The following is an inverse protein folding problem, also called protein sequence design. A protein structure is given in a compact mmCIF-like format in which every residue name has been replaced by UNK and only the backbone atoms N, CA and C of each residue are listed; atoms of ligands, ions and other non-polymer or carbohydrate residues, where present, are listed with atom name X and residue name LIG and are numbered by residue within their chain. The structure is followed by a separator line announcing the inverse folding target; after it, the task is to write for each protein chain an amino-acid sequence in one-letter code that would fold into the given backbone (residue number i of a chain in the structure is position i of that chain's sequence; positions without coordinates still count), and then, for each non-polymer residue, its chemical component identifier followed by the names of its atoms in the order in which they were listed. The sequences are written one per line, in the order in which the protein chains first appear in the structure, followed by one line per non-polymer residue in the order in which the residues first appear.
data_IF_409382381041
#
_entry.id   IF_409382381041
#
_cell.length_a   1.000
_cell.length_b   1.000
_cell.length_c   1.000
_cell.angle_alpha   90.00
_cell.angle_beta   90.00
_cell.angle_gamma   90.00
#
_symmetry.space_group_name_H-M   'P 1'
#
loop_
_entity.id
_entity.type
_entity.pdbx_description
1 polymer ?
#
# COMPACT_ATOMS: atom_id res chain seq x y z
N UNK A 1 -61.80 39.88 70.21
CA UNK A 1 -60.29 39.63 69.52
C UNK A 1 -59.42 38.62 69.68
N UNK A 2 -60.12 37.64 70.71
CA UNK A 2 -58.89 36.50 70.92
C UNK A 2 -59.43 35.25 70.08
N UNK A 3 -60.77 35.27 69.50
CA UNK A 3 -60.54 34.15 68.54
C UNK A 3 -59.89 34.33 66.70
N UNK A 4 -59.45 34.96 66.45
CA UNK A 4 -58.82 35.26 65.35
C UNK A 4 -57.44 35.40 65.26
N UNK A 5 -56.57 35.62 66.62
CA UNK A 5 -55.68 35.14 66.50
C UNK A 5 -54.69 34.26 66.18
N UNK A 6 -55.36 33.03 67.03
CA UNK A 6 -55.12 31.46 67.02
C UNK A 6 -55.03 30.74 65.97
N UNK A 7 -56.01 31.47 64.72
CA UNK A 7 -56.50 31.00 63.44
C UNK A 7 -55.15 31.09 62.38
N UNK A 8 -55.00 32.71 62.69
CA UNK A 8 -53.56 33.44 61.79
C UNK A 8 -52.16 32.73 62.31
N UNK A 9 -51.79 32.10 63.69
CA UNK A 9 -51.05 31.68 63.89
C UNK A 9 -50.79 30.33 63.29
N UNK A 10 -52.36 29.27 63.16
CA UNK A 10 -52.48 27.80 62.65
C UNK A 10 -52.06 28.20 61.64
N UNK A 11 -52.26 28.92 60.77
CA UNK A 11 -51.89 29.37 59.24
C UNK A 11 -50.25 29.43 58.90
N UNK A 12 -49.72 30.07 59.60
CA UNK A 12 -48.52 30.31 59.32
C UNK A 12 -47.50 29.29 59.87
N UNK A 13 -48.05 28.56 61.02
CA UNK A 13 -47.26 27.29 61.03
C UNK A 13 -47.71 26.22 60.18
N UNK A 14 -48.74 26.19 59.56
CA UNK A 14 -49.32 25.68 58.19
C UNK A 14 -48.68 25.13 57.05
N UNK A 15 -47.89 27.08 56.84
CA UNK A 15 -47.52 27.03 55.58
C UNK A 15 -45.85 26.85 55.86
N UNK A 16 -45.78 27.18 56.73
CA UNK A 16 -43.88 27.02 57.02
C UNK A 16 -43.32 25.67 56.69
N UNK A 17 -44.26 24.26 57.25
CA UNK A 17 -44.31 23.04 57.04
C UNK A 17 -44.16 22.19 55.59
N UNK A 18 -44.39 23.41 54.18
CA UNK A 18 -44.75 22.75 53.21
C UNK A 18 -44.24 23.17 52.36
N UNK A 19 -42.55 23.34 52.52
CA UNK A 19 -41.41 23.71 51.84
C UNK A 19 -40.06 22.84 51.99
N UNK A 20 -40.51 21.60 52.49
CA UNK A 20 -39.86 20.83 52.52
C UNK A 20 -40.12 19.21 51.42
N UNK A 21 -39.79 19.55 50.41
CA UNK A 21 -40.63 18.89 49.45
C UNK A 21 -39.69 19.25 47.75
N UNK A 22 -38.82 19.42 47.42
CA UNK A 22 -37.68 18.84 46.72
C UNK A 22 -36.71 18.27 47.33
N UNK A 23 -36.82 16.69 47.90
CA UNK A 23 -35.32 15.95 47.62
C UNK A 23 -35.66 16.00 46.20
N UNK A 24 -34.32 16.27 45.70
CA UNK A 24 -33.50 15.66 44.38
C UNK A 24 -33.03 14.44 44.60
N UNK A 25 -34.02 13.95 45.08
CA UNK A 25 -33.53 12.13 44.76
C UNK A 25 -33.56 12.17 43.29
N UNK A 26 -32.85 12.83 42.76
CA UNK A 26 -32.02 12.40 41.47
C UNK A 26 -30.97 11.24 41.85
N UNK A 27 -32.29 9.65 41.46
CA UNK A 27 -30.69 8.74 41.41
C UNK A 27 -30.60 8.86 40.58
N UNK A 28 -29.09 9.34 40.89
CA UNK A 28 -28.09 9.05 40.01
C UNK A 28 -27.51 7.60 39.07
N UNK A 29 -27.94 7.33 38.51
CA UNK A 29 -28.22 5.99 37.52
C UNK A 29 -26.63 6.32 37.27
N UNK A 30 -25.96 5.67 38.19
CA UNK A 30 -24.00 5.35 37.99
C UNK A 30 -24.04 3.80 37.64
N UNK A 31 -23.03 3.87 36.50
CA UNK A 31 -22.33 2.57 36.07
C UNK A 31 -21.78 1.84 37.33
N UNK A 32 -21.97 0.79 37.89
CA UNK A 32 -21.09 -0.01 38.67
C UNK A 32 -20.10 -0.49 38.95
N UNK A 33 -19.49 -0.04 40.02
CA UNK A 33 -17.81 0.02 39.53
C UNK A 33 -17.22 -1.36 39.90
N UNK A 34 -18.24 -2.66 40.09
CA UNK A 34 -17.86 -3.64 39.34
C UNK A 34 -18.20 -4.10 37.86
N UNK A 35 -18.77 -3.77 36.64
CA UNK A 35 -19.12 -3.69 36.18
C UNK A 35 -17.98 -4.41 35.12
N UNK A 36 -17.96 -5.68 34.73
CA UNK A 36 -16.67 -6.26 34.04
C UNK A 36 -17.08 -7.00 32.78
N UNK A 37 -16.20 -7.54 31.90
CA UNK A 37 -16.01 -8.24 30.73
C UNK A 37 -15.07 -9.53 30.62
N UNK A 38 -15.59 -10.77 30.34
CA UNK A 38 -15.12 -11.91 30.25
C UNK A 38 -14.83 -12.40 28.88
N UNK A 39 -13.55 -12.06 28.22
CA UNK A 39 -13.39 -12.54 26.16
C UNK A 39 -12.54 -13.22 26.84
N UNK A 40 -13.12 -14.79 25.67
CA UNK A 40 -12.63 -15.67 25.63
C UNK A 40 -12.16 -16.25 23.71
N UNK A 41 -11.22 -16.80 23.51
CA UNK A 41 -10.66 -16.72 22.35
C UNK A 41 -11.00 -18.44 22.27
N UNK A 42 -11.05 -18.58 20.40
CA UNK A 42 -11.58 -19.87 20.19
C UNK A 42 -10.09 -20.90 20.01
N UNK A 43 -8.98 -20.31 19.98
CA UNK A 43 -7.71 -20.96 19.87
C UNK A 43 -6.94 -19.31 21.08
N UNK A 44 -5.72 -20.53 21.67
CA UNK A 44 -4.65 -19.71 21.99
C UNK A 44 -3.42 -19.86 21.56
N UNK A 45 -3.54 -20.68 20.77
CA UNK A 45 -2.08 -20.94 19.75
C UNK A 45 -1.68 -20.19 19.02
N UNK A 46 -0.13 -19.99 18.60
CA UNK A 46 0.44 -19.27 17.69
C UNK A 46 -0.21 -19.34 16.49
N UNK A 47 -0.39 -17.89 15.85
CA UNK A 47 -1.68 -18.33 14.44
C UNK A 47 -0.04 -17.22 13.45
N UNK A 48 0.31 -18.50 12.72
CA UNK A 48 0.92 -17.86 11.34
C UNK A 48 -0.36 -17.34 10.24
N UNK A 49 -0.26 -16.06 10.54
CA UNK A 49 -1.27 -15.18 9.06
C UNK A 49 -0.47 -15.30 7.70
N UNK A 50 -0.95 -15.89 6.70
CA UNK A 50 -0.56 -15.65 5.38
C UNK A 50 -1.82 -15.17 4.23
N UNK A 51 -1.20 -14.48 3.33
CA UNK A 51 -2.03 -13.67 2.37
C UNK A 51 -3.03 -15.22 1.46
N UNK A 52 -2.73 -16.13 1.29
CA UNK A 52 -3.63 -16.97 0.99
C UNK A 52 -5.02 -17.41 1.95
N UNK A 53 -4.66 -17.04 3.34
CA UNK A 53 -5.52 -17.61 3.87
C UNK A 53 -7.11 -16.22 4.11
N UNK A 54 -6.81 -15.41 2.79
CA UNK A 54 -7.99 -14.41 2.69
C UNK A 54 -9.10 -15.07 2.38
N UNK A 55 -10.30 -13.88 3.55
CA UNK A 55 -11.42 -14.57 3.55
C UNK A 55 -12.06 -15.99 4.37
N UNK A 56 -10.38 -16.25 4.88
CA UNK A 56 -11.10 -17.28 6.05
C UNK A 56 -10.66 -17.06 7.56
N UNK A 57 -11.77 -16.99 8.58
CA UNK A 57 -11.82 -17.45 9.25
C UNK A 57 -11.07 -17.39 10.69
N UNK A 58 -9.87 -17.33 11.25
CA UNK A 58 -8.77 -17.30 11.94
C UNK A 58 -8.73 -17.33 13.28
N UNK A 59 -10.14 -16.57 13.91
CA UNK A 59 -9.85 -16.36 15.22
C UNK A 59 -11.26 -15.93 15.66
N UNK A 60 -11.76 -16.35 16.49
CA UNK A 60 -13.51 -16.21 16.94
C UNK A 60 -12.78 -15.58 18.42
N UNK A 61 -13.55 -14.77 18.89
CA UNK A 61 -13.73 -13.94 19.93
C UNK A 61 -15.04 -13.95 20.80
N UNK A 62 -14.91 -14.34 22.06
CA UNK A 62 -17.09 -14.25 22.38
C UNK A 62 -16.41 -13.32 23.79
N UNK A 63 -17.76 -12.41 24.23
CA UNK A 63 -17.53 -11.98 25.79
C UNK A 63 -18.41 -11.93 26.21
N UNK A 64 -18.86 -11.68 27.95
CA UNK A 64 -19.98 -10.96 28.66
C UNK A 64 -20.78 -9.74 28.47
N UNK A 65 -21.57 -9.18 28.27
CA UNK A 65 -22.38 -8.10 28.51
C UNK A 65 -21.79 -7.93 30.13
N UNK A 66 -21.14 -6.58 30.21
CA UNK A 66 -20.77 -6.33 32.10
C UNK A 66 -22.23 -6.20 32.13
N UNK A 67 -22.58 -6.28 33.75
CA UNK A 67 -23.42 -5.64 34.50
C UNK A 67 -23.22 -4.36 34.84
N UNK A 68 -24.07 -3.77 34.46
CA UNK A 68 -23.69 -1.90 34.47
C UNK A 68 -24.82 -1.23 36.18
N UNK A 69 -25.36 -2.72 36.54
CA UNK A 69 -26.43 -2.31 37.78
C UNK A 69 -27.83 -1.15 37.41
N UNK A 70 -28.00 -1.46 36.37
CA UNK A 70 -29.29 -0.64 35.83
C UNK A 70 -29.69 -1.49 34.90
N UNK A 71 -31.32 -1.26 34.06
CA UNK A 71 -31.62 -1.66 33.34
C UNK A 71 -31.57 -0.68 32.00
N UNK A 72 -31.74 -0.99 31.12
CA UNK A 72 -31.74 -0.70 29.73
C UNK A 72 -30.61 0.08 29.25
N UNK A 73 -29.41 -0.09 29.59
CA UNK A 73 -28.17 -0.07 29.08
C UNK A 73 -27.58 -0.68 27.56
N UNK A 74 -27.50 0.19 26.50
CA UNK A 74 -26.91 -0.56 25.38
C UNK A 74 -25.68 -0.24 25.11
N UNK A 75 -25.13 -1.20 25.63
CA UNK A 75 -23.43 -1.04 24.78
C UNK A 75 -23.57 -1.15 23.60
N UNK A 76 -21.65 -0.66 23.49
CA UNK A 76 -21.67 -0.64 22.39
C UNK A 76 -19.53 -1.29 22.54
N UNK A 77 -19.12 -1.85 21.94
CA UNK A 77 -18.09 -2.63 21.93
C UNK A 77 -16.88 -2.13 21.22
N UNK A 78 -15.55 -2.26 21.51
CA UNK A 78 -14.28 -2.36 20.61
C UNK A 78 -13.87 -3.73 21.15
N UNK A 79 -13.17 -4.43 20.01
CA UNK A 79 -12.47 -5.02 19.97
C UNK A 79 -10.27 -4.36 20.08
N UNK A 80 -9.62 -4.33 21.08
CA UNK A 80 -8.71 -3.77 21.07
C UNK A 80 -7.48 -4.63 21.06
N UNK A 81 -6.51 -4.35 19.87
CA UNK A 81 -5.17 -5.15 19.62
C UNK A 81 -4.25 -4.04 19.55
N UNK A 82 -2.98 -4.77 20.68
CA UNK A 82 -2.25 -4.41 21.02
C UNK A 82 -0.44 -4.79 20.83
N UNK A 83 0.45 -4.28 20.71
CA UNK A 83 1.33 -5.05 20.60
C UNK A 83 2.79 -4.46 21.44
N UNK A 84 3.30 -5.02 21.50
CA UNK A 84 4.37 -4.66 23.08
C UNK A 84 5.96 -4.28 22.01
N UNK A 85 6.24 -4.41 20.53
CA UNK A 85 6.78 -4.03 19.81
C UNK A 85 7.07 -2.41 19.49
N UNK A 86 6.64 -1.74 19.46
CA UNK A 86 7.55 -0.21 19.44
C UNK A 86 6.36 0.43 20.48
N UNK A 87 7.34 1.55 21.75
CA UNK A 87 7.35 2.05 22.71
C UNK A 87 6.46 3.03 22.45
N UNK A 88 5.96 3.70 21.25
CA UNK A 88 5.04 4.93 20.58
C UNK A 88 3.78 4.12 19.96
N UNK A 89 3.57 2.58 19.53
CA UNK A 89 2.42 1.78 18.93
C UNK A 89 0.96 2.66 19.74
N UNK A 90 0.13 3.00 19.42
CA UNK A 90 -1.37 3.15 19.68
C UNK A 90 -2.19 1.45 18.99
N UNK A 91 -2.47 1.03 20.35
CA UNK A 91 -3.33 0.17 20.14
C UNK A 91 -4.84 0.09 19.19
N UNK A 92 -4.77 -0.49 17.77
CA UNK A 92 -5.90 -0.90 16.92
C UNK A 92 -7.51 -1.01 17.66
N UNK A 93 -8.21 -0.19 17.11
CA UNK A 93 -9.85 -0.77 18.06
C UNK A 93 -10.12 -0.91 16.33
N UNK A 94 -11.29 -2.06 16.37
CA UNK A 94 -12.20 -2.55 15.86
C UNK A 94 -13.57 -2.44 16.44
N UNK A 95 -14.38 -1.55 16.28
CA UNK A 95 -15.55 -1.41 17.11
C UNK A 95 -16.25 -2.34 16.29
N UNK A 96 -17.01 -2.80 16.94
CA UNK A 96 -17.94 -4.14 16.65
C UNK A 96 -19.74 -3.75 16.96
N UNK A 97 -19.52 -2.49 17.18
CA UNK A 97 -21.48 -2.22 17.65
C UNK A 97 -21.70 -2.73 19.02
N UNK A 98 -23.27 -3.32 18.79
CA UNK A 98 -23.47 -3.98 20.12
C UNK A 98 -23.77 -5.53 20.47
N UNK A 99 -23.01 -6.44 19.92
CA UNK A 99 -22.71 -7.43 19.29
C UNK A 99 -21.40 -8.31 20.37
N UNK A 100 -21.60 -9.60 20.99
CA UNK A 100 -21.22 -9.93 21.97
C UNK A 100 -19.94 -10.87 21.27
N UNK A 101 -19.91 -10.69 19.56
CA UNK A 101 -18.75 -11.70 19.63
C UNK A 101 -17.87 -11.06 18.25
N UNK A 102 -17.16 -11.62 17.76
CA UNK A 102 -16.49 -11.33 16.67
C UNK A 102 -15.29 -12.56 15.86
N UNK A 103 -15.78 -12.32 14.59
CA UNK A 103 -14.89 -13.29 13.56
C UNK A 103 -14.23 -12.90 12.74
N UNK A 104 -12.72 -12.44 13.38
CA UNK A 104 -11.93 -11.95 12.20
C UNK A 104 -10.97 -12.88 11.21
N UNK A 105 -11.20 -12.81 10.17
CA UNK A 105 -10.59 -12.78 9.20
C UNK A 105 -9.43 -12.70 8.87
N UNK A 106 -8.42 -13.74 8.03
CA UNK A 106 -7.24 -13.27 8.19
C UNK A 106 -6.51 -12.19 7.99
N UNK A 107 -6.75 -11.28 6.62
CA UNK A 107 -6.86 -10.45 6.60
C UNK A 107 -7.16 -9.23 7.39
N UNK A 108 -8.39 -9.16 8.16
CA UNK A 108 -8.77 -8.11 9.36
C UNK A 108 -7.87 -8.14 10.41
N UNK A 109 -7.80 -9.56 10.82
CA UNK A 109 -6.40 -9.43 11.68
C UNK A 109 -5.15 -8.89 11.76
N UNK A 110 -4.59 -9.48 10.48
CA UNK A 110 -3.22 -8.88 10.07
C UNK A 110 -3.16 -7.35 10.14
N UNK A 111 -4.28 -6.70 9.07
CA UNK A 111 -4.07 -5.19 9.41
C UNK A 111 -4.62 -4.74 11.08
N UNK A 112 -5.07 -5.41 12.04
CA UNK A 112 -5.65 -5.00 12.85
C UNK A 112 -3.78 -4.94 14.04
N UNK A 113 -3.04 -6.04 13.80
CA UNK A 113 -1.89 -6.58 14.46
C UNK A 113 -0.74 -4.99 14.13
N UNK A 114 -0.98 -5.49 12.28
CA UNK A 114 -0.04 -4.09 11.97
C UNK A 114 -0.30 -2.61 12.12
N UNK A 115 -1.42 -1.90 12.33
CA UNK A 115 -1.86 -1.13 12.67
C UNK A 115 -1.79 -0.87 13.94
N UNK A 116 -1.60 -1.88 15.41
CA UNK A 116 -1.12 -1.92 16.41
C UNK A 116 0.40 -2.33 16.23
N UNK A 117 1.44 -1.78 15.16
CA UNK A 117 2.67 -1.80 15.78
C UNK A 117 3.46 -3.25 15.33
N UNK A 118 2.52 -4.10 14.93
CA UNK A 118 3.55 -5.39 14.60
C UNK A 118 4.69 -5.46 13.07
N UNK A 119 5.80 -6.18 13.65
CA UNK A 119 6.59 -6.19 12.49
C UNK A 119 6.08 -7.99 11.92
N UNK A 120 6.06 -7.26 10.42
CA UNK A 120 5.13 -8.60 9.45
C UNK A 120 6.49 -9.63 9.53
N UNK A 121 6.11 -10.59 9.11
CA UNK A 121 7.23 -11.77 9.23
C UNK A 121 8.22 -11.90 10.29
N UNK A 122 7.58 -11.07 11.81
CA UNK A 122 8.28 -11.83 12.53
C UNK A 122 7.03 -12.44 13.77
N UNK A 123 7.51 -13.57 14.49
CA UNK A 123 6.52 -13.70 15.53
C UNK A 123 6.63 -12.31 16.84
N UNK A 124 5.35 -11.82 16.83
CA UNK A 124 4.71 -10.83 17.38
C UNK A 124 3.83 -11.03 19.02
N UNK A 125 4.39 -10.57 20.18
CA UNK A 125 2.96 -10.84 21.21
C UNK A 125 2.23 -9.79 21.06
N UNK A 126 0.72 -10.29 21.26
CA UNK A 126 -0.72 -9.87 20.49
C UNK A 126 -1.10 -9.83 21.63
N UNK A 127 -1.38 -9.02 22.06
CA UNK A 127 -2.62 -8.37 23.55
C UNK A 127 -3.81 -7.94 22.86
N UNK A 128 -5.23 -8.85 23.34
CA UNK A 128 -6.56 -8.40 23.16
C UNK A 128 -7.10 -8.66 23.73
N UNK A 129 -7.59 -7.50 24.10
CA UNK A 129 -9.00 -7.30 25.36
C UNK A 129 -9.90 -6.12 24.21
N UNK A 130 -11.37 -6.47 25.17
CA UNK A 130 -12.59 -5.55 24.67
C UNK A 130 -12.93 -4.43 25.99
N UNK A 131 -13.15 -3.57 24.83
CA UNK A 131 -13.93 -2.17 25.96
C UNK A 131 -15.35 -2.57 25.76
N UNK A 132 -15.77 -2.31 26.67
CA UNK A 132 -17.26 -1.53 26.84
C UNK A 132 -17.68 -0.33 27.01
N UNK A 133 -18.22 -0.07 25.75
CA UNK A 133 -18.41 1.59 25.65
C UNK A 133 -20.01 2.01 25.94
N UNK A 134 -20.39 2.88 26.49
CA UNK A 134 -22.02 3.72 27.02
C UNK A 134 -21.46 5.10 26.68
N UNK A 135 -21.88 4.79 25.27
CA UNK A 135 -21.49 6.51 25.04
C UNK A 135 -20.13 6.75 24.22
N UNK A 136 -19.53 7.57 24.72
CA UNK A 136 -18.16 7.86 24.05
C UNK A 136 -16.90 7.24 25.16
N UNK A 137 -17.68 7.10 26.86
CA UNK A 137 -16.72 6.50 27.29
C UNK A 137 -16.50 5.11 27.85
N UNK A 138 -15.32 5.07 27.75
CA UNK A 138 -15.24 3.20 28.50
C UNK A 138 -15.60 3.17 29.83
N UNK A 139 -16.14 2.13 30.08
CA UNK A 139 -16.78 1.86 31.46
C UNK A 139 -16.80 0.81 31.60
N UNK A 140 -16.34 -0.43 31.05
CA UNK A 140 -15.67 -1.81 31.52
C UNK A 140 -14.46 -2.23 30.44
N UNK A 141 -13.87 -2.72 30.80
CA UNK A 141 -12.76 -3.45 30.14
C UNK A 141 -12.52 -5.09 30.16
N UNK A 142 -11.88 -6.12 29.92
CA UNK A 142 -11.81 -6.98 29.83
C UNK A 142 -10.30 -7.23 30.44
N UNK A 143 -9.86 -8.55 31.04
CA UNK A 143 -8.68 -8.82 31.41
C UNK A 143 -7.71 -9.11 29.67
N UNK A 144 -6.52 -8.92 29.33
CA UNK A 144 -5.90 -9.13 28.23
C UNK A 144 -5.73 -10.77 27.80
N UNK A 145 -5.91 -11.09 26.85
CA UNK A 145 -5.42 -12.60 26.07
C UNK A 145 -4.49 -11.95 25.54
N UNK A 146 -3.31 -13.14 25.79
CA UNK A 146 -2.02 -12.73 25.17
C UNK A 146 -1.68 -14.22 23.87
N UNK A 147 -1.23 -13.64 22.56
CA UNK A 147 -0.93 -14.45 21.55
C UNK A 147 0.18 -14.27 20.87
N UNK A 148 0.87 -15.15 20.68
CA UNK A 148 1.78 -15.11 19.09
C UNK A 148 1.43 -15.27 18.05
N UNK A 149 1.22 -14.42 17.51
CA UNK A 149 0.65 -13.62 16.18
C UNK A 149 1.98 -13.27 15.22
N UNK A 150 2.18 -14.01 14.02
CA UNK A 150 3.11 -13.80 12.96
C UNK A 150 2.00 -13.11 11.83
N UNK A 151 2.00 -11.76 11.48
CA UNK A 151 1.66 -11.41 10.10
C UNK A 151 2.42 -11.13 9.03
N UNK A 152 1.53 -10.95 8.04
CA UNK A 152 2.17 -10.89 6.87
C UNK A 152 2.18 -9.29 6.53
N UNK A 153 3.23 -8.31 5.59
CA UNK A 153 3.52 -7.14 5.26
C UNK A 153 1.87 -6.75 4.52
N UNK A 154 1.00 -5.46 5.36
CA UNK A 154 -0.60 -5.12 4.21
C UNK A 154 0.37 -4.29 3.14
N UNK A 155 1.12 -3.74 3.66
CA UNK A 155 2.12 -2.77 2.10
C UNK A 155 3.22 -3.57 2.54
N UNK A 156 4.01 -3.97 1.38
CA UNK A 156 4.91 -3.81 1.37
C UNK A 156 6.10 -3.25 1.08
N UNK A 157 6.49 -2.27 2.43
CA UNK A 157 7.50 -1.66 2.38
C UNK A 157 9.35 -2.52 1.80
N UNK A 158 9.54 -2.42 1.17
CA UNK A 158 10.71 -2.97 1.27
C UNK A 158 11.86 -1.40 0.96
N UNK A 159 10.97 0.02 0.98
CA UNK A 159 12.32 0.94 1.05
C UNK A 159 13.51 0.54 1.83
N UNK A 160 14.29 1.44 1.41
CA UNK A 160 15.98 1.15 1.95
C UNK A 160 16.28 2.54 2.09
N UNK A 161 17.02 3.08 2.95
CA UNK A 161 17.73 4.33 2.87
C UNK A 161 18.87 4.31 1.89
N UNK A 162 19.37 3.13 1.30
CA UNK A 162 20.16 2.59 0.45
C UNK A 162 19.81 3.34 -1.17
N UNK A 163 21.20 3.65 -1.88
CA UNK A 163 20.73 3.91 -3.17
C UNK A 163 21.73 3.47 -4.62
N UNK A 164 21.66 3.83 -5.55
CA UNK A 164 23.02 2.95 -6.57
C UNK A 164 23.02 4.63 -7.12
N UNK A 165 24.00 5.42 -7.07
CA UNK A 165 24.63 6.24 -7.88
C UNK A 165 25.59 6.32 -9.16
N UNK A 166 25.60 6.96 -9.92
CA UNK A 166 26.61 6.95 -10.86
C UNK A 166 26.51 7.34 -12.42
N UNK A 167 27.77 7.52 -13.10
CA UNK A 167 27.76 7.91 -14.44
C UNK A 167 27.01 6.69 -15.35
N UNK A 168 26.58 5.48 -14.90
CA UNK A 168 25.94 4.66 -15.43
C UNK A 168 24.48 4.57 -14.87
N UNK A 169 23.88 5.17 -13.87
CA UNK A 169 22.42 5.06 -13.10
C UNK A 169 22.31 6.15 -14.63
N UNK A 170 20.09 6.36 -14.49
CA UNK A 170 20.08 6.88 -15.15
C UNK A 170 19.61 8.93 -14.53
N UNK A 171 20.17 8.65 -13.27
CA UNK A 171 20.28 9.89 -12.89
C UNK A 171 21.51 10.43 -12.41
N UNK A 172 22.84 9.76 -13.08
CA UNK A 172 24.40 10.04 -12.54
C UNK A 172 24.73 10.51 -11.58
N UNK A 173 25.75 11.18 -11.18
CA UNK A 173 26.69 11.81 -10.28
C UNK A 173 25.66 12.77 -9.31
N UNK A 174 24.63 13.87 -9.84
CA UNK A 174 24.16 14.70 -9.44
C UNK A 174 22.60 14.67 -9.31
N UNK A 175 21.86 13.32 -9.60
CA UNK A 175 20.39 13.50 -9.65
C UNK A 175 20.41 12.49 -8.37
N UNK A 176 19.16 11.73 -8.19
CA UNK A 176 18.57 11.41 -6.65
C UNK A 176 19.10 9.86 -7.07
N UNK A 177 19.62 9.04 -6.22
CA UNK A 177 19.42 7.91 -6.41
C UNK A 177 18.60 6.73 -6.82
N UNK A 178 19.43 5.76 -8.02
CA UNK A 178 18.35 4.47 -8.19
C UNK A 178 17.41 4.22 -6.84
N UNK A 179 16.28 3.84 -6.49
CA UNK A 179 15.90 3.49 -5.17
C UNK A 179 16.82 1.49 -5.34
N UNK A 180 16.83 1.46 -3.96
CA UNK A 180 17.73 -0.12 -3.49
C UNK A 180 16.21 -0.42 -3.08
N UNK A 181 15.90 -1.82 -2.76
CA UNK A 181 15.21 -2.35 -1.69
C UNK A 181 15.92 -3.40 -0.94
N UNK A 182 15.06 -3.89 0.41
CA UNK A 182 15.30 -4.49 1.68
C UNK A 182 14.74 -5.71 0.77
N UNK A 183 15.61 -6.97 1.46
CA UNK A 183 15.25 -8.19 1.09
C UNK A 183 14.87 -8.92 2.74
N UNK A 184 14.17 -9.99 2.44
CA UNK A 184 14.10 -10.68 3.66
C UNK A 184 14.92 -11.14 4.45
N UNK A 185 16.48 -10.85 3.98
CA UNK A 185 17.41 -11.00 5.14
C UNK A 185 18.13 -9.67 5.51
N UNK A 186 17.91 -9.63 6.55
CA UNK A 186 18.36 -7.99 7.01
C UNK A 186 20.01 -7.57 6.82
N UNK A 187 20.35 -6.59 6.47
CA UNK A 187 21.31 -6.03 5.68
C UNK A 187 21.75 -6.79 4.12
N UNK A 188 20.29 -7.40 4.07
CA UNK A 188 20.71 -7.82 2.52
C UNK A 188 19.89 -7.36 1.28
N UNK A 189 20.33 -6.44 0.23
CA UNK A 189 19.32 -5.48 -0.08
C UNK A 189 19.49 -5.75 -2.04
N UNK A 190 18.40 -5.57 -2.97
CA UNK A 190 18.28 -5.69 -4.28
C UNK A 190 17.89 -4.34 -5.20
N UNK A 191 18.31 -4.26 -6.26
CA UNK A 191 18.11 -2.89 -7.05
C UNK A 191 17.91 -3.70 -8.35
N UNK A 192 16.94 -3.37 -9.42
CA UNK A 192 16.76 -3.68 -10.56
C UNK A 192 16.42 -2.48 -11.45
N UNK A 193 17.81 -2.37 -12.21
CA UNK A 193 17.82 -1.16 -12.69
C UNK A 193 18.18 -1.63 -14.67
N UNK A 194 18.28 -0.35 -15.35
CA UNK A 194 18.45 -0.22 -16.56
C UNK A 194 20.00 0.61 -16.70
N UNK A 195 20.70 0.17 -16.74
CA UNK A 195 22.55 1.13 -16.55
C UNK A 195 22.68 0.93 -18.54
N UNK A 196 23.86 2.26 -18.21
CA UNK A 196 24.76 2.40 -19.35
C UNK A 196 25.48 1.74 -18.92
N UNK A 197 26.92 2.28 -20.21
CA UNK A 197 28.44 2.17 -19.95
C UNK A 197 28.84 3.03 -19.27
N UNK A 198 29.53 2.86 -17.98
CA UNK A 198 29.97 3.57 -16.90
C UNK A 198 30.26 3.00 -15.46
N UNK A 199 30.00 3.90 -14.29
CA UNK A 199 30.84 3.73 -13.13
C UNK A 199 29.45 3.67 -12.17
N UNK A 200 29.31 3.33 -11.02
CA UNK A 200 28.25 3.22 -9.96
C UNK A 200 29.40 3.22 -8.60
N UNK A 201 28.66 3.87 -7.62
CA UNK A 201 28.64 3.46 -6.23
C UNK A 201 27.35 3.12 -5.65
N UNK A 202 27.07 3.16 -3.93
CA UNK A 202 26.38 2.58 -3.32
C UNK A 202 26.56 3.79 -2.27
N UNK A 203 25.26 4.09 -1.56
CA UNK A 203 25.27 5.36 -0.29
C UNK A 203 24.03 5.08 0.28
N UNK A 204 24.40 5.91 1.21
CA UNK A 204 23.11 5.87 2.14
C UNK A 204 22.29 7.14 1.90
N UNK A 205 21.01 7.42 2.35
CA UNK A 205 20.22 8.89 2.54
C UNK A 205 20.59 10.16 1.08
N UNK A 206 20.74 9.15 0.14
CA UNK A 206 21.61 10.26 -1.15
C UNK A 206 22.20 11.27 -0.45
N UNK A 207 23.10 10.66 0.44
CA UNK A 207 24.08 11.48 0.30
C UNK A 207 25.66 10.53 0.62
N UNK A 208 26.95 11.52 0.49
CA UNK A 208 27.93 10.72 0.61
C UNK A 208 29.16 10.24 1.69
N UNK A 209 28.46 10.65 3.33
CA UNK A 209 28.93 10.28 4.48
C UNK A 209 29.09 9.01 4.51
N UNK A 210 27.76 8.13 4.20
CA UNK A 210 28.21 6.44 3.81
C UNK A 210 27.69 5.77 2.38
N UNK A 211 29.27 5.58 1.85
CA UNK A 211 28.84 4.93 0.60
C UNK A 211 30.41 4.24 0.72
N UNK A 212 29.79 2.93 -0.98
CA UNK A 212 30.57 2.02 -1.18
C UNK A 212 31.16 1.83 -2.10
N UNK A 213 32.40 1.16 -2.12
CA UNK A 213 32.51 1.10 -4.36
C UNK A 213 33.57 -0.40 -3.93
N UNK A 214 34.28 -0.03 -4.83
CA UNK A 214 34.96 -1.84 -5.27
C UNK A 214 36.69 -1.55 -5.37
N UNK A 215 37.36 -1.33 -4.31
CA UNK A 215 38.75 -0.78 -4.38
C UNK A 215 39.74 -2.57 -4.59
N UNK A 216 39.84 -2.76 -5.92
CA UNK A 216 40.79 -3.63 -6.42
C UNK A 216 39.85 -4.43 -7.49
N UNK A 217 38.70 -3.96 -7.20
CA UNK A 217 37.90 -5.28 -8.12
C UNK A 217 37.32 -6.51 -7.82
N UNK A 218 37.52 -6.64 -6.44
CA UNK A 218 37.12 -8.44 -5.94
C UNK A 218 36.11 -8.85 -5.69
N UNK A 219 35.13 -7.68 -5.63
CA UNK A 219 33.62 -7.92 -5.39
C UNK A 219 33.36 -7.79 -3.84
N UNK A 220 34.62 -7.16 -3.26
CA UNK A 220 33.91 -6.53 -1.86
C UNK A 220 33.96 -5.12 -1.85
N UNK A 221 33.28 -4.93 -0.94
CA UNK A 221 32.67 -3.32 -0.78
C UNK A 221 33.21 -2.79 0.32
N UNK A 222 34.34 -1.55 0.16
CA UNK A 222 34.95 -1.04 0.81
C UNK A 222 34.80 0.52 0.86
N UNK A 223 34.01 0.65 2.29
CA UNK A 223 33.49 2.12 2.89
C UNK A 223 34.45 3.19 1.79
N UNK A 224 33.90 4.39 1.07
CA UNK A 224 34.65 4.78 0.46
C UNK A 224 35.40 4.39 -0.84
N UNK A 225 35.50 3.29 -1.01
CA UNK A 225 35.96 2.64 -2.02
C UNK A 225 36.08 3.06 -3.36
N UNK A 226 37.10 2.68 -4.21
CA UNK A 226 36.67 3.40 -5.88
C UNK A 226 35.61 2.84 -6.92
N UNK A 227 35.29 3.21 -7.48
CA UNK A 227 34.01 3.41 -8.65
C UNK A 227 33.58 2.23 -8.70
N UNK A 228 32.63 1.60 -8.87
CA UNK A 228 32.72 0.38 -9.39
C UNK A 228 32.22 0.46 -11.31
N UNK A 229 32.85 -0.84 -11.90
CA UNK A 229 32.39 -0.25 -13.46
C UNK A 229 31.24 -1.32 -14.01
N UNK A 230 30.52 -1.12 -14.67
CA UNK A 230 29.44 -1.29 -15.40
C UNK A 230 29.12 -1.34 -16.42
N UNK A 231 28.65 -2.22 -17.60
CA UNK A 231 28.75 -2.07 -18.74
C UNK A 231 26.84 -2.11 -18.82
N UNK A 232 26.15 -1.35 -20.24
CA UNK A 232 25.57 -1.06 -20.62
C UNK A 232 24.07 -2.36 -20.36
N UNK A 233 22.98 -2.71 -19.84
CA UNK A 233 22.16 -3.57 -20.05
C UNK A 233 21.04 -3.52 -18.68
N UNK A 234 19.99 -4.45 -18.25
CA UNK A 234 18.90 -4.44 -17.12
C UNK A 234 19.55 -5.28 -16.51
N UNK A 235 20.11 -5.48 -15.28
CA UNK A 235 20.64 -6.09 -13.75
C UNK A 235 19.58 -5.77 -12.71
N UNK A 236 19.79 -7.51 -12.12
CA UNK A 236 19.56 -7.21 -10.29
C UNK A 236 20.78 -6.90 -9.74
N UNK A 237 21.01 -5.86 -9.35
CA UNK A 237 22.35 -5.52 -8.51
C UNK A 237 22.11 -6.19 -6.98
N UNK A 238 22.39 -6.59 -5.89
CA UNK A 238 22.81 -7.39 -5.11
C UNK A 238 23.92 -6.60 -4.10
N UNK A 239 23.40 -7.10 -2.87
CA UNK A 239 25.05 -6.32 -1.92
C UNK A 239 24.26 -6.49 -0.71
N UNK A 240 25.69 -7.29 0.50
CA UNK A 240 25.16 -7.46 2.01
C UNK A 240 26.08 -6.55 2.30
N UNK A 241 25.37 -5.93 3.48
CA UNK A 241 26.41 -5.30 4.58
C UNK A 241 26.61 -6.30 5.97
N UNK A 242 26.38 -7.52 5.60
CA UNK A 242 26.76 -8.77 6.63
C UNK A 242 28.36 -9.10 5.99
N UNK A 243 28.48 -9.04 5.09
CA UNK A 243 29.65 -9.66 4.32
C UNK A 243 30.42 -9.09 3.75
N UNK A 244 30.08 -7.86 3.21
CA UNK A 244 30.32 -6.77 2.32
C UNK A 244 30.36 -7.34 1.04
N UNK A 245 29.61 -8.04 0.22
CA UNK A 245 30.12 -8.56 -0.95
C UNK A 245 28.65 -7.81 -1.86
N UNK A 246 29.00 -7.99 -3.44
CA UNK A 246 28.28 -7.76 -4.09
C UNK A 246 28.35 -8.33 -5.36
N UNK A 247 26.90 -8.28 -6.10
CA UNK A 247 27.00 -8.63 -7.44
C UNK A 247 26.25 -7.66 -8.33
N UNK A 248 26.00 -8.10 -9.65
CA UNK A 248 25.51 -7.33 -10.62
C UNK A 248 25.32 -8.74 -12.04
N UNK A 249 24.20 -9.20 -11.94
CA UNK A 249 23.32 -9.63 -13.26
C UNK A 249 22.67 -9.55 -13.93
N UNK A 250 22.57 -9.48 -15.34
CA UNK A 250 21.92 -9.42 -16.13
C UNK A 250 20.21 -10.00 -15.81
N UNK A 251 19.31 -9.21 -15.50
CA UNK A 251 17.84 -9.84 -14.82
C UNK A 251 16.40 -8.68 -15.97
N UNK A 252 15.90 -9.75 -15.96
CA UNK A 252 14.67 -8.99 -16.59
C UNK A 252 13.53 -9.99 -16.58
N UNK A 253 12.29 -9.54 -16.66
CA UNK A 253 10.78 -10.31 -16.42
C UNK A 253 10.30 -9.49 -17.57
N UNK A 254 9.85 -10.40 -18.83
CA UNK A 254 8.94 -9.90 -19.55
C UNK A 254 7.63 -10.97 -19.86
N UNK A 255 6.78 -10.44 -20.63
CA UNK A 255 6.00 -11.51 -21.65
C UNK A 255 6.31 -11.52 -23.19
N UNK A 256 6.11 -12.76 -23.75
CA UNK A 256 6.99 -13.21 -24.32
C UNK A 256 5.21 -14.26 -24.54
N UNK A 257 4.62 -14.01 -26.09
CA UNK A 257 3.19 -14.77 -26.86
C UNK A 257 2.91 -14.81 -28.16
N UNK A 258 2.19 -15.11 -28.96
CA UNK A 258 1.24 -14.46 -30.11
C UNK A 258 0.56 -13.26 -29.93
N UNK A 259 0.23 -13.45 -27.99
CA UNK A 259 -0.93 -12.56 -27.71
C UNK A 259 -0.02 -11.18 -27.76
N UNK A 260 1.56 -10.98 -27.38
CA UNK A 260 2.85 -9.76 -27.12
C UNK A 260 2.58 -9.43 -28.26
N UNK A 261 3.26 -8.06 -28.34
CA UNK A 261 4.01 -7.17 -29.34
C UNK A 261 4.66 -7.58 -29.88
N UNK A 262 5.16 -9.05 -29.61
CA UNK A 262 7.14 -9.10 -30.45
C UNK A 262 6.98 -10.73 -30.74
N UNK A 263 5.90 -11.29 -30.11
CA UNK A 263 5.81 -12.88 -30.47
C UNK A 263 6.14 -13.83 -29.57
N UNK A 264 6.25 -15.23 -30.06
CA UNK A 264 7.57 -16.34 -29.11
C UNK A 264 9.06 -15.88 -29.84
N UNK A 265 9.70 -15.36 -30.74
CA UNK A 265 10.69 -15.30 -30.65
C UNK A 265 10.93 -13.65 -31.00
N UNK A 266 10.34 -12.94 -30.63
CA UNK A 266 10.95 -11.45 -30.16
C UNK A 266 11.43 -11.32 -28.79
N UNK A 267 11.90 -10.15 -28.30
CA UNK A 267 12.23 -10.00 -27.27
C UNK A 267 11.23 -9.86 -26.41
N UNK A 268 11.30 -10.14 -25.14
CA UNK A 268 9.90 -10.52 -24.12
C UNK A 268 9.31 -8.38 -24.11
N UNK A 269 8.52 -8.44 -23.69
CA UNK A 269 7.90 -7.08 -23.15
C UNK A 269 8.27 -7.36 -21.70
N UNK A 270 9.17 -5.95 -21.30
CA UNK A 270 9.63 -5.49 -20.39
C UNK A 270 8.14 -5.94 -18.90
N UNK A 271 8.33 -6.22 -18.37
CA UNK A 271 8.06 -6.18 -16.78
C UNK A 271 8.74 -5.37 -15.73
N UNK A 272 8.09 -4.34 -14.92
CA UNK A 272 8.98 -3.46 -14.11
C UNK A 272 8.62 -3.65 -12.64
N UNK A 273 9.89 -3.79 -11.76
CA UNK A 273 9.56 -4.07 -10.48
C UNK A 273 8.65 -3.35 -9.42
N UNK A 274 7.52 -3.35 -8.93
CA UNK A 274 6.45 -2.99 -7.94
C UNK A 274 7.12 -3.33 -7.04
N UNK A 275 7.97 -2.68 -5.95
CA UNK A 275 8.12 -2.56 -4.84
C UNK A 275 7.31 -2.47 -3.38
N UNK A 276 6.34 -1.94 -3.93
CA UNK A 276 5.19 -1.74 -3.06
C UNK A 276 4.19 -2.85 -2.99
N UNK A 277 4.61 -3.77 -3.82
CA UNK A 277 3.60 -5.25 -3.58
C UNK A 277 4.54 -6.27 -4.15
N UNK A 278 5.79 -6.47 -4.13
CA UNK A 278 6.54 -7.21 -4.51
C UNK A 278 6.38 -7.79 -5.53
N UNK A 279 5.95 -6.96 -6.90
CA UNK A 279 5.38 -7.72 -8.19
C UNK A 279 5.85 -7.25 -9.29
N UNK A 280 5.90 -8.01 -10.09
CA UNK A 280 6.14 -7.76 -11.67
C UNK A 280 5.23 -7.02 -12.36
N UNK A 281 4.99 -5.81 -12.77
CA UNK A 281 4.04 -5.11 -13.30
C UNK A 281 4.52 -4.86 -15.08
N UNK A 282 2.93 -4.57 -15.58
CA UNK A 282 3.54 -3.69 -17.16
C UNK A 282 1.96 -3.25 -17.27
N UNK A 283 1.67 -1.74 -18.06
CA UNK A 283 0.62 -1.99 -19.17
C UNK A 283 0.64 -1.83 -20.41
N UNK A 284 0.26 -3.16 -20.63
CA UNK A 284 0.71 -3.60 -22.34
C UNK A 284 -0.92 -3.69 -23.26
N UNK A 285 -0.92 -3.39 -24.49
CA UNK A 285 -2.18 -3.82 -24.96
C UNK A 285 -1.62 -5.03 -25.96
N UNK A 286 -2.59 -6.00 -25.57
CA UNK A 286 -2.65 -7.73 -25.76
C UNK A 286 -3.80 -7.49 -27.21
N UNK A 287 -3.54 -8.81 -28.02
CA UNK A 287 -4.14 -8.86 -29.05
C UNK A 287 -4.70 -10.60 -28.08
N UNK A 288 -5.70 -11.39 -29.11
CA UNK A 288 -6.54 -12.80 -29.12
C UNK A 288 -4.47 -13.78 -28.83
N UNK A 289 -4.77 -14.50 -28.17
CA UNK A 289 -3.38 -15.49 -28.10
C UNK A 289 -3.16 -15.97 -27.05
N UNK A 290 -1.82 -16.52 -26.86
CA UNK A 290 -1.58 -16.69 -25.90
C UNK A 290 -0.05 -16.04 -25.54
N UNK A 291 0.28 -16.43 -24.28
CA UNK A 291 1.75 -15.48 -23.91
C UNK A 291 2.19 -16.75 -22.20
N UNK A 292 3.34 -16.09 -21.84
CA UNK A 292 4.27 -16.58 -20.70
C UNK A 292 4.88 -15.47 -20.18
N UNK A 293 5.55 -15.98 -19.01
CA UNK A 293 5.87 -14.96 -18.34
C UNK A 293 7.78 -15.99 -18.51
N UNK A 294 8.68 -14.89 -19.06
CA UNK A 294 10.00 -16.08 -19.57
C UNK A 294 11.25 -14.56 -18.53
N UNK A 295 12.23 -15.19 -18.06
CA UNK A 295 13.06 -14.49 -17.45
C UNK A 295 14.71 -14.10 -18.28
N UNK A 296 14.90 -12.80 -18.35
CA UNK A 296 16.22 -12.53 -19.11
C UNK A 296 16.17 -13.15 -20.77
N UNK A 297 14.85 -13.18 -21.14
CA UNK A 297 14.27 -13.41 -22.70
C UNK A 297 14.98 -14.73 -23.04
N UNK A 298 15.55 -15.54 -21.90
CA UNK A 298 15.44 -16.87 -21.88
C UNK A 298 14.69 -18.29 -21.64
N UNK A 299 14.81 -19.16 -22.11
CA UNK A 299 13.94 -20.27 -21.67
C UNK A 299 13.62 -20.87 -20.22
N UNK A 300 14.98 -20.88 -20.10
CA UNK A 300 15.60 -21.61 -18.66
C UNK A 300 14.82 -21.86 -17.46
N UNK A 301 13.95 -19.71 -17.81
CA UNK A 301 13.14 -19.83 -16.63
C UNK A 301 11.80 -19.12 -16.84
N UNK A 302 10.87 -19.50 -17.02
CA UNK A 302 9.74 -19.46 -17.55
C UNK A 302 8.45 -20.01 -16.75
N UNK A 303 7.26 -19.24 -17.12
CA UNK A 303 6.19 -19.69 -16.03
C UNK A 303 4.89 -19.03 -17.06
N UNK A 304 3.93 -20.34 -16.85
CA UNK A 304 2.71 -20.40 -17.15
C UNK A 304 1.52 -21.18 -16.20
N UNK A 305 -0.17 -21.63 -16.94
CA UNK A 305 -0.71 -21.37 -16.05
C UNK A 305 -1.65 -22.64 -16.66
N UNK A 306 -1.22 -24.01 -15.74
CA UNK A 306 -1.77 -25.44 -16.12
C UNK A 306 -3.37 -25.70 -15.34
N UNK A 307 -4.30 -25.54 -16.18
CA UNK A 307 -5.47 -25.53 -15.93
C UNK A 307 -5.97 -24.30 -15.85
N UNK A 308 -5.42 -22.93 -16.32
CA UNK A 308 -6.64 -21.81 -15.81
C UNK A 308 -7.09 -21.18 -14.95
N UNK A 309 -6.26 -21.68 -13.59
CA UNK A 309 -6.59 -21.56 -12.39
C UNK A 309 -6.08 -19.94 -11.60
N UNK A 310 -5.49 -19.42 -12.78
CA UNK A 310 -4.89 -18.03 -11.93
C UNK A 310 -3.61 -17.91 -11.44
N UNK A 311 -2.63 -19.54 -11.05
CA UNK A 311 -1.75 -19.47 -10.86
C UNK A 311 -0.56 -19.51 -11.84
N UNK A 312 0.41 -19.54 -11.61
CA UNK A 312 1.71 -19.59 -12.40
C UNK A 312 2.44 -21.38 -11.68
N UNK A 313 2.94 -21.71 -13.06
CA UNK A 313 3.83 -23.14 -12.66
C UNK A 313 5.05 -22.89 -13.39
N UNK A 314 6.00 -23.25 -12.63
CA UNK A 314 7.15 -23.27 -13.64
C UNK A 314 6.69 -24.53 -14.93
N UNK A 315 7.59 -23.58 -16.44
CA UNK A 315 7.06 -24.50 -17.09
C UNK A 315 5.42 -25.14 -17.61
N UNK A 316 4.28 -24.21 -16.85
CA UNK A 316 3.04 -24.40 -17.14
C UNK A 316 2.93 -24.26 -18.64
N UNK A 317 1.17 -24.85 -18.56
CA UNK A 317 0.93 -24.50 -19.79
C UNK A 317 0.88 -22.34 -20.38
N UNK A 318 0.62 -22.41 -21.99
CA UNK A 318 0.44 -20.95 -21.83
C UNK A 318 -0.82 -20.35 -21.54
N UNK A 319 -0.57 -19.00 -20.96
CA UNK A 319 -2.17 -18.54 -20.37
C UNK A 319 -2.60 -17.97 -22.04
N UNK A 320 -4.07 -17.78 -21.91
CA UNK A 320 -4.92 -17.90 -23.31
C UNK A 320 -5.29 -16.42 -22.76
N UNK A 321 -5.13 -14.92 -23.41
CA UNK A 321 -5.17 -13.89 -23.55
C UNK A 321 -6.59 -13.40 -24.87
N UNK A 322 -7.57 -12.68 -24.43
CA UNK A 322 -7.99 -11.66 -25.19
C UNK A 322 -7.73 -10.28 -25.27
N UNK A 323 -8.11 -9.56 -26.97
CA UNK A 323 -7.35 -9.46 -26.90
C UNK A 323 -7.49 -7.63 -26.25
N UNK A 324 -6.93 -6.91 -25.81
CA UNK A 324 -8.00 -5.87 -24.92
C UNK A 324 -6.06 -4.79 -24.31
N UNK A 325 -6.67 -3.67 -23.57
CA UNK A 325 -4.91 -3.07 -22.92
C UNK A 325 -5.47 -3.81 -21.06
N UNK A 326 -4.34 -3.86 -20.94
CA UNK A 326 -4.16 -4.51 -19.62
C UNK A 326 -3.04 -3.98 -18.65
N UNK A 327 -3.40 -3.99 -17.36
CA UNK A 327 -2.81 -3.98 -16.62
C UNK A 327 -2.37 -5.30 -16.14
N UNK A 328 -0.88 -6.02 -16.05
CA UNK A 328 -0.43 -7.28 -15.73
C UNK A 328 0.40 -6.93 -14.39
N UNK A 329 0.14 -8.23 -13.83
CA UNK A 329 0.81 -8.24 -12.72
C UNK A 329 1.35 -10.00 -12.70
N UNK A 330 2.30 -10.05 -11.96
CA UNK A 330 2.59 -11.00 -11.73
C UNK A 330 3.82 -11.40 -10.14
N UNK A 331 3.47 -12.60 -9.02
CA UNK A 331 3.43 -12.60 -7.88
C UNK A 331 4.22 -14.10 -7.87
N UNK A 332 5.82 -13.78 -8.18
CA UNK A 332 6.17 -15.10 -8.21
C UNK A 332 6.47 -15.94 -6.74
N UNK A 333 6.33 -15.19 -5.83
CA UNK A 333 6.18 -15.19 -4.30
C UNK A 333 4.90 -16.42 -4.27
N UNK A 334 3.88 -15.63 -4.11
CA UNK A 334 2.67 -16.22 -3.87
C UNK A 334 2.19 -17.27 -5.54
N UNK A 335 2.84 -17.36 -6.60
CA UNK A 335 2.50 -17.57 -7.98
C UNK A 335 1.41 -17.16 -8.27
N UNK A 336 0.84 -16.34 -8.35
CA UNK A 336 -0.34 -15.55 -8.97
C UNK A 336 0.11 -14.87 -9.65
N UNK A 337 -0.99 -14.40 -10.96
CA UNK A 337 -1.01 -13.41 -11.68
C UNK A 337 -1.92 -12.83 -12.24
N UNK A 338 -2.03 -11.74 -12.71
CA UNK A 338 -3.44 -10.52 -12.99
C UNK A 338 -3.73 -10.16 -14.27
N UNK A 339 -4.43 -10.37 -15.22
CA UNK A 339 -4.93 -9.33 -16.33
C UNK A 339 -5.90 -8.88 -15.88
N UNK A 340 -5.68 -7.58 -15.73
CA UNK A 340 -6.90 -6.09 -15.00
C UNK A 340 -6.97 -5.28 -16.25
N UNK A 341 -8.26 -5.53 -17.01
CA UNK A 341 -8.66 -4.22 -17.87
C UNK A 341 -8.21 -3.24 -17.42
N UNK A 342 -7.64 -2.30 -17.88
CA UNK A 342 -7.81 -0.30 -17.96
C UNK A 342 -7.05 0.26 -19.24
N UNK A 343 -7.60 1.43 -18.82
CA UNK A 343 -7.32 2.30 -19.82
C UNK A 343 -5.60 2.81 -19.64
N UNK A 344 -5.11 2.99 -20.72
CA UNK A 344 -3.78 3.10 -20.99
C UNK A 344 -3.71 4.98 -21.62
N UNK A 345 -3.36 5.67 -20.38
CA UNK A 345 -3.11 7.06 -20.52
C UNK A 345 -1.86 7.20 -21.73
N UNK A 346 -1.97 8.43 -22.08
CA UNK A 346 -0.90 8.68 -23.00
C UNK A 346 -0.80 10.55 -23.48
N UNK A 347 0.25 10.97 -23.78
CA UNK A 347 0.63 12.52 -24.30
C UNK A 347 0.66 12.21 -25.70
N UNK A 348 -0.02 13.57 -25.84
CA UNK A 348 -0.42 13.66 -28.01
C UNK A 348 -0.38 15.21 -27.86
N UNK A 349 0.16 15.99 -29.41
CA UNK A 349 0.18 17.02 -29.47
C UNK A 349 1.31 17.23 -30.50
N UNK A 350 1.04 18.73 -31.44
CA UNK A 350 2.27 18.94 -32.30
C UNK A 350 3.49 19.48 -30.88
N UNK A 351 3.47 19.32 -29.90
CA UNK A 351 4.49 19.19 -28.75
C UNK A 351 5.26 17.91 -28.70
N UNK A 352 3.98 17.49 -28.53
CA UNK A 352 4.51 15.54 -28.27
C UNK A 352 5.09 15.29 -28.92
N UNK A 353 5.97 14.09 -29.10
CA UNK A 353 7.20 13.33 -30.13
C UNK A 353 6.86 13.26 -31.33
N UNK A 354 4.89 12.72 -31.30
CA UNK A 354 4.38 11.89 -31.68
C UNK A 354 3.53 12.39 -32.97
N UNK A 355 3.16 13.54 -32.75
CA UNK A 355 2.11 14.78 -32.70
C UNK A 355 0.77 14.23 -32.65
N UNK A 356 -0.28 14.82 -33.57
CA UNK A 356 -2.07 14.09 -33.13
C UNK A 356 -1.91 13.26 -33.79
N UNK A 357 -1.45 12.91 -34.80
CA UNK A 357 -1.91 11.55 -35.61
C UNK A 357 -1.34 10.28 -35.39
N UNK A 358 -0.37 10.18 -34.23
CA UNK A 358 0.61 9.66 -34.14
C UNK A 358 0.14 8.65 -32.38
N UNK A 359 0.55 7.44 -32.51
CA UNK A 359 0.42 6.74 -31.01
C UNK A 359 1.41 7.68 -30.00
N UNK A 360 0.09 7.70 -28.72
CA UNK A 360 0.55 8.50 -27.55
C UNK A 360 2.07 8.20 -27.17
N UNK A 361 2.57 8.86 -26.34
CA UNK A 361 3.87 8.51 -25.40
C UNK A 361 3.23 8.29 -23.95
N UNK A 362 3.19 7.29 -23.75
CA UNK A 362 2.76 6.45 -22.71
C UNK A 362 2.93 6.84 -21.32
N UNK A 363 2.04 7.07 -20.44
CA UNK A 363 2.52 7.06 -18.76
C UNK A 363 2.79 6.14 -18.87
N UNK A 364 3.20 5.60 -17.43
CA UNK A 364 3.41 5.03 -16.19
C UNK A 364 2.30 4.87 -15.48
N UNK A 365 1.28 4.22 -14.73
CA UNK A 365 0.92 4.21 -13.82
C UNK A 365 1.89 4.09 -12.06
N UNK A 366 2.05 4.83 -11.14
CA UNK A 366 2.65 4.89 -9.87
C UNK A 366 1.61 3.58 -9.11
N UNK A 367 2.19 2.61 -9.27
CA UNK A 367 1.77 1.48 -8.23
C UNK A 367 1.38 1.61 -6.82
N UNK A 368 2.30 2.90 -6.10
CA UNK A 368 2.28 2.66 -4.89
C UNK A 368 0.87 4.10 -4.78
N UNK A 369 0.49 4.63 -5.39
CA UNK A 369 -0.47 6.00 -5.27
C UNK A 369 -1.51 5.89 -6.29
N UNK A 370 -2.91 5.30 -6.10
CA UNK A 370 -3.71 4.92 -6.98
C UNK A 370 -4.17 6.24 -7.78
N UNK A 371 -4.45 5.91 -9.22
CA UNK A 371 -4.87 7.17 -9.97
C UNK A 371 -4.08 8.17 -10.25
N UNK A 372 -2.43 8.04 -9.73
CA UNK A 372 -1.39 8.70 -10.04
C UNK A 372 -0.88 7.67 -11.18
N UNK A 373 -0.33 9.05 -12.48
CA UNK A 373 0.05 8.60 -13.74
C UNK A 373 1.62 9.60 -14.01
N UNK A 374 2.63 8.43 -14.13
CA UNK A 374 3.45 9.32 -14.52
C UNK A 374 4.48 9.20 -15.65
N UNK A 375 4.91 10.61 -16.64
CA UNK A 375 5.63 10.45 -17.83
C UNK A 375 6.92 11.19 -17.63
N UNK A 376 8.10 10.16 -17.08
CA UNK A 376 9.43 10.81 -16.88
C UNK A 376 10.15 11.12 -18.46
N UNK A 377 11.07 12.55 -18.53
CA UNK A 377 11.61 12.77 -19.10
C UNK A 377 11.07 12.74 -20.50
N UNK A 378 10.31 13.28 -21.17
CA UNK A 378 9.66 13.34 -22.18
C UNK A 378 10.09 14.84 -22.92
N UNK A 379 10.88 15.00 -23.78
CA UNK A 379 11.29 16.07 -24.19
C UNK A 379 9.45 17.08 -25.51
N UNK A 380 9.42 17.95 -24.95
CA UNK A 380 8.00 18.67 -26.25
C UNK A 380 8.91 19.86 -26.56
N UNK A 381 8.48 19.87 -27.61
CA UNK A 381 8.35 21.39 -28.38
C UNK A 381 7.74 22.50 -27.92
N UNK A 382 7.91 23.64 -28.52
CA UNK A 382 6.85 24.92 -28.62
C UNK A 382 5.37 24.43 -29.04
N UNK A 383 4.28 24.24 -28.85
CA UNK A 383 3.14 24.46 -28.99
C UNK A 383 2.14 23.38 -28.38
N UNK A 384 1.18 22.74 -28.70
CA UNK A 384 0.13 21.95 -27.77
C UNK A 384 0.09 20.37 -27.40
N UNK A 385 -0.08 20.40 -26.15
CA UNK A 385 -0.60 19.05 -25.63
C UNK A 385 -2.09 18.51 -25.58
N UNK A 386 -2.25 17.40 -25.49
CA UNK A 386 -3.37 16.72 -24.70
C UNK A 386 -3.06 15.09 -23.90
N UNK A 387 -4.20 14.86 -23.21
CA UNK A 387 -4.03 13.32 -22.72
C UNK A 387 -5.31 12.37 -23.02
N UNK A 388 -4.81 11.88 -23.53
CA UNK A 388 -6.01 10.28 -24.23
C UNK A 388 -5.94 9.59 -23.83
N UNK A 389 -6.92 8.63 -23.71
CA UNK A 389 -6.33 7.04 -23.41
C UNK A 389 -6.25 6.34 -24.97
N UNK A 390 -5.83 4.96 -24.34
CA UNK A 390 -5.54 4.09 -25.62
C UNK A 390 -5.69 4.30 -27.04
N UNK A 391 -4.56 5.29 -27.33
CA UNK A 391 -4.40 6.09 -28.54
C UNK A 391 -5.84 6.57 -29.45
N UNK A 392 -6.54 6.72 -28.53
CA UNK A 392 -8.22 7.06 -29.32
C UNK A 392 -8.51 8.22 -28.69
N UNK A 393 -9.60 9.03 -29.54
CA UNK A 393 -9.99 9.91 -28.93
C UNK A 393 -11.33 9.67 -28.03
N UNK A 394 -11.94 8.55 -27.79
CA UNK A 394 -12.63 7.89 -26.95
C UNK A 394 -13.06 8.99 -26.14
N UNK A 395 -11.92 9.25 -25.05
CA UNK A 395 -11.91 9.73 -23.99
C UNK A 395 -10.27 10.53 -23.91
N UNK A 396 -10.46 11.84 -23.52
CA UNK A 396 -9.34 12.96 -23.39
C UNK A 396 -9.76 13.82 -22.18
N UNK A 397 -8.59 14.11 -21.52
CA UNK A 397 -8.35 15.61 -21.12
C UNK A 397 -7.93 16.62 -21.70
N UNK A 398 -8.27 17.58 -21.63
CA UNK A 398 -7.64 19.11 -21.80
C UNK A 398 -7.52 19.76 -20.72
N UNK A 399 -7.48 21.40 -20.68
CA UNK A 399 -7.27 22.43 -19.41
C UNK A 399 -7.82 23.37 -20.07
N UNK A 400 -8.85 23.74 -19.43
CA UNK A 400 -9.88 25.29 -19.89
C UNK A 400 -9.89 26.23 -18.77
N UNK A 401 -8.39 26.88 -19.51
CA UNK A 401 -7.83 27.95 -18.78
C UNK A 401 -6.60 28.07 -18.18
N UNK A 402 -6.01 26.78 -18.42
CA UNK A 402 -4.81 26.47 -18.23
C UNK A 402 -4.60 26.55 -16.93
N UNK A 403 -5.52 26.14 -15.99
CA UNK A 403 -5.38 26.75 -14.21
C UNK A 403 -4.42 25.28 -13.24
N UNK A 404 -4.43 23.76 -14.49
CA UNK A 404 -4.01 22.98 -13.63
C UNK A 404 -4.99 21.72 -13.50
N UNK A 405 -6.63 22.04 -13.72
CA UNK A 405 -7.72 21.40 -13.36
C UNK A 405 -7.60 20.77 -14.56
N UNK A 406 -8.18 19.06 -15.36
CA UNK A 406 -8.54 18.63 -16.22
C UNK A 406 -10.18 18.75 -16.73
N UNK A 407 -10.43 18.59 -17.69
CA UNK A 407 -11.52 18.58 -17.80
C UNK A 407 -11.83 17.92 -19.34
N UNK A 408 -12.85 17.01 -18.88
CA UNK A 408 -13.24 16.10 -20.69
C UNK A 408 -13.13 16.73 -21.58
N UNK A 409 -12.58 16.33 -22.68
CA UNK A 409 -12.85 17.32 -23.56
C UNK A 409 -12.16 18.55 -23.59
N UNK A 410 -11.60 19.28 -22.21
CA UNK A 410 -11.33 20.37 -22.39
C UNK A 410 -9.87 20.91 -23.42
N UNK A 411 -9.76 22.20 -23.57
CA UNK A 411 -8.95 22.75 -24.41
C UNK A 411 -7.77 22.17 -25.17
N UNK A 412 -6.97 22.47 -25.61
CA UNK A 412 -5.08 22.08 -25.46
C UNK A 412 -4.07 22.47 -25.03
N UNK A 413 -3.37 21.92 -24.34
CA UNK A 413 -2.68 22.48 -22.91
C UNK A 413 -1.05 23.34 -23.86
N UNK A 414 -0.91 24.91 -23.63
CA UNK A 414 0.16 24.91 -24.03
C UNK A 414 1.03 24.90 -23.52
N UNK A 415 2.63 24.42 -24.13
CA UNK A 415 3.60 24.04 -23.51
C UNK A 415 5.25 24.78 -24.57
N UNK A 416 5.88 24.68 -23.46
CA UNK A 416 7.08 25.22 -24.39
C UNK A 416 8.43 24.17 -24.50
N UNK A 417 9.04 24.72 -25.02
CA UNK A 417 10.48 23.54 -25.49
C UNK A 417 10.62 22.59 -24.46
N UNK A 418 11.56 21.65 -23.59
CA UNK A 418 11.82 21.22 -22.48
C UNK A 418 12.13 20.04 -22.45
N UNK A 419 12.60 19.57 -21.28
CA UNK A 419 12.24 18.29 -20.79
C UNK A 419 11.65 18.03 -19.56
N UNK A 420 10.68 17.41 -19.71
CA UNK A 420 9.35 17.65 -18.52
C UNK A 420 9.70 16.49 -17.61
N UNK A 421 9.05 16.14 -16.55
CA UNK A 421 8.51 15.03 -15.74
C UNK A 421 6.59 15.53 -15.68
N UNK A 422 5.91 14.63 -16.81
CA UNK A 422 4.66 15.44 -16.26
C UNK A 422 3.89 14.09 -15.15
N UNK A 423 2.67 14.32 -14.35
CA UNK A 423 2.09 13.59 -13.37
C UNK A 423 0.66 14.54 -13.75
N UNK A 424 -0.14 13.47 -13.79
CA UNK A 424 -1.71 13.12 -13.69
C UNK A 424 -2.10 12.27 -12.34
N UNK A 425 -2.88 13.22 -11.77
CA UNK A 425 -3.53 12.76 -10.44
C UNK A 425 -5.27 12.61 -10.68
N UNK A 426 -5.79 11.32 -10.87
CA UNK A 426 -6.83 10.76 -11.56
C UNK A 426 -7.77 10.58 -10.52
N UNK A 427 -7.18 9.98 -9.18
CA UNK A 427 -7.88 9.51 -7.86
C UNK A 427 -9.59 10.67 -7.59
N UNK A 428 -9.30 11.68 -7.42
CA UNK A 428 -10.54 12.41 -7.63
C UNK A 428 -10.82 12.61 -9.00
N UNK A 429 -11.64 11.85 -9.85
CA UNK A 429 -12.59 11.79 -10.51
C UNK A 429 -13.79 12.89 -10.91
N UNK A 430 -13.58 13.62 -9.91
CA UNK A 430 -14.65 15.16 -10.06
C UNK A 430 -13.48 16.14 -10.15
N UNK A 431 -12.20 16.00 -9.70
CA UNK A 431 -11.63 17.64 -10.06
C UNK A 431 -10.04 16.72 -10.25
N UNK A 432 -9.82 16.35 -11.50
CA UNK A 432 -8.47 15.39 -11.89
C UNK A 432 -7.93 16.53 -12.08
N UNK A 433 -6.45 16.41 -12.13
CA UNK A 433 -5.01 17.52 -12.05
C UNK A 433 -3.84 17.37 -12.16
N UNK A 434 -3.03 17.80 -13.33
CA UNK A 434 -1.90 17.36 -13.61
C UNK A 434 -0.84 18.42 -13.17
N UNK A 435 0.47 17.97 -13.32
CA UNK A 435 1.69 19.08 -13.17
C UNK A 435 3.10 18.56 -14.21
N UNK A 436 3.58 19.50 -14.89
CA UNK A 436 4.91 19.86 -15.90
C UNK A 436 5.82 20.32 -15.19
N UNK A 437 6.88 19.27 -14.87
CA UNK A 437 7.82 19.96 -14.29
C UNK A 437 9.24 20.06 -14.38
#
# INVERSE_FOLDING_TARGET
MKKNLAFIYASIVAMALLVTGCSDDDENIRVSSEASTQLTLSSTEALELTRDMTGETVLSLNWTAPDFGFTGAVPTYNVVVGVDAATEAMPARVNVGNVLSKDFLAEELNDAVADAGALAGLENEVKIWVEAMLGKDVVASSAAQVLTITGYATTFDLSSPWGLVGSATPNGWDGPDVPVYSTAIANEFVAYVTLVDGELKIRENNDWTVNYGDTGADGILDQNGDNIQVTAGTYKVMFSLNDFTYSIEPFTWGLVGDATPNGWDGPDTPLTYDSSSDQWRAVVTLTDGEMKFRQNNDWAVNFGDTGADGTIEANGDNIAVEAGNYLVSVDFTNNLYTLEPIDIWGLVGDAAPNGWDGPNVRFTPDYANEGVWILENVTLLDGEIKFRTNDAWDFNYGDDGNDGTLETDGANIPVSAGTYTITLYLADADNPTYTIE
#
